data_IF_863044467620
#
_entry.id   IF_863044467620
#
_cell.length_a   1.000
_cell.length_b   1.000
_cell.length_c   1.000
_cell.angle_alpha   90.00
_cell.angle_beta   90.00
_cell.angle_gamma   90.00
#
_symmetry.space_group_name_H-M   'P 1'
#
loop_
_entity.id
_entity.type
_entity.pdbx_description
1 polymer ?
#
# COMPACT_ATOMS: atom_id res chain seq x y z
N UNK A 1 -2.50 3.24 -18.64
CA UNK A 1 -3.27 2.38 -17.81
C UNK A 1 -4.22 3.65 -16.44
N UNK A 2 -3.49 4.91 -16.98
CA UNK A 2 -4.45 6.12 -15.63
C UNK A 2 -6.04 5.93 -16.03
N UNK A 3 -5.70 6.11 -17.60
CA UNK A 3 -6.98 6.56 -17.92
C UNK A 3 -8.13 5.74 -17.72
N UNK A 4 -7.79 4.39 -18.27
CA UNK A 4 -9.22 3.46 -18.26
C UNK A 4 -9.43 3.30 -16.74
N UNK A 5 -8.48 2.99 -15.72
CA UNK A 5 -9.10 2.82 -14.60
C UNK A 5 -9.48 4.46 -13.61
N UNK A 6 -9.24 5.42 -14.13
CA UNK A 6 -9.59 6.69 -13.52
C UNK A 6 -11.28 6.77 -14.22
N UNK A 7 -11.23 6.61 -15.33
CA UNK A 7 -12.83 6.32 -16.29
C UNK A 7 -14.19 5.49 -15.46
N UNK A 8 -12.89 4.46 -14.91
CA UNK A 8 -13.88 3.21 -14.04
C UNK A 8 -14.03 4.15 -12.50
N UNK A 9 -13.42 4.26 -12.21
CA UNK A 9 -13.66 4.68 -10.55
C UNK A 9 -14.77 6.16 -10.92
N UNK A 10 -14.51 7.45 -11.70
CA UNK A 10 -15.46 7.99 -11.68
C UNK A 10 -16.85 7.50 -12.14
N UNK A 11 -17.00 7.01 -13.03
CA UNK A 11 -18.02 6.23 -13.32
C UNK A 11 -19.21 5.56 -12.49
N UNK A 12 -18.13 4.74 -11.62
CA UNK A 12 -18.88 3.79 -10.33
C UNK A 12 -19.31 4.68 -9.20
N UNK A 13 -18.85 6.10 -9.16
CA UNK A 13 -18.80 7.27 -8.25
C UNK A 13 -18.02 6.79 -6.38
N UNK A 14 -16.76 6.41 -7.14
CA UNK A 14 -16.05 5.38 -6.10
C UNK A 14 -15.59 6.90 -5.55
N UNK A 15 -16.46 7.82 -4.99
CA UNK A 15 -15.80 8.71 -3.90
C UNK A 15 -16.21 8.96 -2.74
N UNK A 16 -16.48 9.96 -1.85
CA UNK A 16 -16.65 9.66 -0.33
C UNK A 16 -17.76 10.75 -0.45
N UNK A 17 -18.91 9.77 -0.11
CA UNK A 17 -20.54 11.15 -0.09
C UNK A 17 -20.31 11.60 0.96
N UNK A 18 -19.81 11.97 1.80
CA UNK A 18 -20.08 12.88 3.11
C UNK A 18 -18.62 13.52 3.66
N UNK A 19 -18.16 14.73 3.62
CA UNK A 19 -17.10 15.42 4.16
C UNK A 19 -16.88 14.94 5.39
N UNK A 20 -15.25 14.97 5.94
CA UNK A 20 -14.76 14.51 7.38
C UNK A 20 -15.59 15.47 8.63
N UNK A 21 -16.34 15.13 9.95
CA UNK A 21 -16.37 16.25 10.14
C UNK A 21 -16.08 15.86 11.33
N UNK A 22 -15.06 15.16 11.58
CA UNK A 22 -14.50 14.66 13.33
C UNK A 22 -13.13 14.01 12.64
N UNK A 23 -12.28 14.89 13.60
CA UNK A 23 -10.80 14.64 13.75
C UNK A 23 -10.30 12.74 14.25
N UNK A 24 -9.17 12.25 14.09
CA UNK A 24 -8.89 11.16 14.72
C UNK A 24 -9.39 11.61 16.22
N UNK A 25 -8.60 12.45 16.86
CA UNK A 25 -8.75 13.05 18.73
C UNK A 25 -10.43 13.04 18.95
N UNK A 26 -11.22 13.18 18.18
CA UNK A 26 -12.59 13.23 18.39
C UNK A 26 -13.03 14.38 18.57
N UNK A 27 -12.31 15.64 18.41
CA UNK A 27 -12.56 16.97 18.13
C UNK A 27 -13.26 17.39 16.55
N UNK A 28 -14.03 18.46 16.18
CA UNK A 28 -14.68 18.86 15.34
C UNK A 28 -13.90 19.62 14.10
N UNK A 29 -13.83 19.29 12.90
CA UNK A 29 -12.89 19.78 12.13
C UNK A 29 -13.32 21.25 11.29
N UNK A 30 -14.10 22.28 11.81
CA UNK A 30 -14.90 23.80 11.07
C UNK A 30 -14.14 23.71 9.95
N UNK A 31 -12.95 24.15 10.09
CA UNK A 31 -11.63 25.15 9.80
C UNK A 31 -11.65 24.25 8.26
N UNK A 32 -11.21 22.95 8.42
CA UNK A 32 -11.25 22.16 7.37
C UNK A 32 -12.36 22.12 5.96
N UNK A 33 -13.95 21.89 7.10
CA UNK A 33 -14.65 21.51 6.62
C UNK A 33 -15.07 22.70 5.70
N UNK A 34 -14.69 24.02 5.68
CA UNK A 34 -15.30 25.36 5.29
C UNK A 34 -14.35 25.78 3.86
N UNK A 35 -13.27 24.39 4.07
CA UNK A 35 -12.35 25.31 3.36
C UNK A 35 -12.47 24.08 1.77
N UNK A 36 -12.50 23.01 2.29
CA UNK A 36 -12.21 21.61 1.82
C UNK A 36 -13.28 20.98 1.26
N UNK A 37 -14.32 20.88 1.97
CA UNK A 37 -15.87 19.90 1.83
C UNK A 37 -16.03 19.29 0.68
N UNK A 38 -15.91 20.61 -0.43
CA UNK A 38 -16.77 20.80 -1.38
C UNK A 38 -15.78 19.49 -2.84
N UNK A 39 -14.26 19.54 -2.52
CA UNK A 39 -13.40 19.32 -2.95
C UNK A 39 -13.19 17.57 -2.49
N UNK A 40 -13.33 17.01 -0.90
CA UNK A 40 -13.40 16.65 -1.01
C UNK A 40 -14.27 14.93 -1.07
N UNK A 41 -15.43 15.32 -1.42
CA UNK A 41 -16.51 14.55 -1.71
C UNK A 41 -16.71 14.52 -2.87
N UNK A 42 -15.67 15.35 -4.06
CA UNK A 42 -15.77 14.74 -5.72
C UNK A 42 -14.78 14.11 -6.52
N UNK A 43 -13.69 14.02 -5.18
CA UNK A 43 -12.74 12.90 -5.68
C UNK A 43 -12.66 11.53 -6.00
N UNK A 44 -12.30 10.69 -6.39
CA UNK A 44 -12.35 9.06 -6.81
C UNK A 44 -11.37 8.37 -5.91
N UNK A 45 -11.57 8.03 -4.95
CA UNK A 45 -10.81 7.22 -3.95
C UNK A 45 -10.19 6.12 -4.55
N UNK A 46 -9.22 5.37 -3.97
CA UNK A 46 -8.64 4.10 -4.88
C UNK A 46 -7.62 4.39 -6.12
N UNK A 47 -7.21 5.62 -5.83
CA UNK A 47 -6.09 5.71 -6.86
C UNK A 47 -4.54 4.72 -7.01
N UNK A 48 -4.23 4.30 -5.60
CA UNK A 48 -3.06 3.70 -5.47
C UNK A 48 -3.62 1.98 -6.14
N UNK A 49 -4.96 1.93 -6.46
CA UNK A 49 -5.24 0.20 -7.78
C UNK A 49 -3.92 1.02 -8.74
N UNK A 50 -3.43 2.25 -9.42
CA UNK A 50 -2.95 2.09 -10.62
C UNK A 50 -1.41 1.93 -10.66
N UNK A 51 -1.09 2.26 -9.22
CA UNK A 51 0.87 2.16 -8.31
C UNK A 51 0.82 0.76 -8.46
N UNK A 52 0.25 0.56 -7.37
CA UNK A 52 0.95 -1.16 -6.87
C UNK A 52 -0.01 -1.72 -8.33
N UNK A 53 -0.91 -1.74 -8.85
CA UNK A 53 -1.27 -2.72 -10.25
C UNK A 53 -0.49 -2.58 -11.65
N UNK A 54 0.32 -1.33 -11.40
CA UNK A 54 1.40 -1.10 -12.46
C UNK A 54 2.39 -1.86 -12.29
N UNK A 55 3.25 -1.96 -11.21
CA UNK A 55 4.34 -2.61 -10.40
C UNK A 55 4.11 -3.99 -10.92
N UNK A 56 2.42 -4.92 -10.43
CA UNK A 56 2.54 -5.67 -10.74
C UNK A 56 2.79 -6.79 -11.79
N UNK A 57 1.71 -5.79 -12.93
CA UNK A 57 2.00 -6.05 -14.39
C UNK A 57 3.32 -6.32 -14.92
N UNK A 58 3.87 -4.87 -14.69
CA UNK A 58 5.29 -5.18 -14.93
C UNK A 58 6.15 -6.29 -14.47
N UNK A 59 6.07 -6.28 -12.99
CA UNK A 59 6.86 -7.79 -12.57
C UNK A 59 6.61 -8.81 -13.53
N UNK A 60 5.11 -9.12 -13.71
CA UNK A 60 4.71 -10.58 -14.30
C UNK A 60 4.92 -10.37 -15.87
N UNK A 61 4.99 -9.44 -16.58
CA UNK A 61 5.36 -9.32 -17.73
C UNK A 61 6.83 -9.46 -18.09
N UNK A 62 7.46 -9.29 -17.39
CA UNK A 62 9.11 -9.40 -16.95
C UNK A 62 9.64 -10.78 -17.00
N UNK A 63 8.64 -11.30 -16.31
CA UNK A 63 9.02 -12.58 -15.06
C UNK A 63 8.14 -14.01 -16.42
N UNK A 64 7.72 -13.37 -17.31
CA UNK A 64 6.85 -13.96 -18.07
C UNK A 64 7.56 -14.43 -19.58
N UNK A 65 7.99 -13.02 -20.08
CA UNK A 65 8.84 -12.91 -21.17
C UNK A 65 9.97 -13.49 -20.63
N UNK A 66 10.78 -13.36 -19.72
CA UNK A 66 12.14 -13.67 -19.43
C UNK A 66 11.74 -15.82 -19.52
N UNK A 67 10.60 -16.36 -18.63
CA UNK A 67 10.35 -17.49 -18.80
C UNK A 67 10.18 -18.19 -20.57
N UNK A 68 9.45 -17.31 -21.49
CA UNK A 68 9.51 -17.37 -22.25
C UNK A 68 10.54 -17.44 -23.80
N UNK A 69 11.61 -17.09 -23.76
CA UNK A 69 12.41 -16.24 -24.48
C UNK A 69 13.71 -16.71 -24.09
N UNK A 70 14.29 -16.94 -22.68
CA UNK A 70 15.33 -17.19 -21.82
C UNK A 70 16.32 -15.73 -22.02
N UNK A 71 16.00 -14.43 -22.53
CA UNK A 71 16.78 -13.93 -22.66
C UNK A 71 18.31 -13.15 -21.56
N UNK A 72 18.90 -13.10 -22.00
CA UNK A 72 20.27 -12.65 -20.85
C UNK A 72 19.86 -11.53 -20.36
N UNK A 73 19.36 -10.48 -21.09
CA UNK A 73 19.24 -8.92 -20.68
C UNK A 73 17.96 -9.14 -19.84
N UNK A 74 16.79 -9.65 -19.96
CA UNK A 74 15.42 -9.94 -19.18
C UNK A 74 15.52 -11.13 -18.10
N UNK A 75 16.86 -12.16 -18.13
CA UNK A 75 16.73 -12.95 -17.10
C UNK A 75 17.41 -11.90 -15.73
N UNK A 76 18.20 -10.82 -16.26
CA UNK A 76 19.18 -9.73 -15.14
C UNK A 76 17.76 -9.13 -14.76
N UNK A 77 16.76 -8.55 -15.51
CA UNK A 77 15.35 -7.87 -15.12
C UNK A 77 14.42 -8.87 -14.14
N UNK A 78 14.76 -10.00 -13.81
CA UNK A 78 13.68 -10.57 -13.69
C UNK A 78 13.69 -10.48 -11.98
N UNK A 79 13.04 -9.60 -11.65
CA UNK A 79 13.25 -9.23 -9.63
C UNK A 79 12.22 -10.59 -9.07
N UNK A 80 11.55 -11.55 -9.88
CA UNK A 80 11.65 -12.77 -8.80
C UNK A 80 12.29 -14.05 -8.62
N UNK A 81 13.27 -13.66 -9.32
CA UNK A 81 14.23 -14.59 -9.68
C UNK A 81 15.25 -14.78 -8.31
N UNK A 82 15.03 -13.26 -7.26
CA UNK A 82 15.91 -12.66 -6.18
C UNK A 82 15.07 -12.90 -4.87
N UNK A 83 15.86 -13.22 -4.19
CA UNK A 83 15.46 -13.79 -2.46
C UNK A 83 14.77 -12.56 -1.78
N UNK A 84 16.05 -11.55 -1.71
CA UNK A 84 15.55 -10.17 -1.63
C UNK A 84 14.16 -9.41 -1.76
N UNK A 85 14.09 -9.80 -2.79
CA UNK A 85 12.54 -8.99 -3.66
C UNK A 85 11.26 -9.41 -3.02
N UNK A 86 11.07 -10.80 -2.75
CA UNK A 86 9.88 -10.96 -2.22
C UNK A 86 9.18 -10.20 -0.88
N UNK A 87 10.23 -10.03 -0.34
CA UNK A 87 9.74 -8.95 1.20
C UNK A 87 8.83 -7.09 0.69
N UNK A 88 9.92 -6.68 -0.25
CA UNK A 88 8.83 -5.74 -0.53
C UNK A 88 8.13 -6.15 -0.98
N UNK A 89 7.81 -7.20 -2.16
CA UNK A 89 6.38 -7.50 -2.88
C UNK A 89 5.59 -7.58 -2.06
N UNK A 90 6.22 -8.52 -1.06
CA UNK A 90 5.13 -9.15 0.26
C UNK A 90 4.08 -7.98 0.74
N UNK A 91 5.26 -6.53 1.09
CA UNK A 91 4.91 -5.30 2.03
C UNK A 91 3.71 -4.10 1.17
N UNK A 92 4.23 -4.38 -0.14
CA UNK A 92 3.58 -3.61 -1.19
C UNK A 92 1.94 -4.26 -1.28
N UNK A 93 2.23 -6.01 -1.50
CA UNK A 93 0.66 -5.97 -1.53
C UNK A 93 -0.11 -6.22 -0.48
N UNK A 94 0.15 -6.14 1.18
CA UNK A 94 -0.23 -6.08 1.66
C UNK A 94 -0.66 -4.97 2.62
N UNK A 95 0.37 -3.97 1.86
CA UNK A 95 -0.17 -2.02 2.41
C UNK A 95 -0.91 -1.70 0.68
N UNK A 96 -1.10 -2.36 -0.02
CA UNK A 96 -2.15 -1.76 -0.91
C UNK A 96 -3.39 -3.43 -0.55
N UNK A 97 -3.21 -3.40 -0.16
CA UNK A 97 -4.74 -4.70 0.70
C UNK A 97 -5.18 -3.45 1.59
N UNK A 98 -4.60 -3.73 2.13
CA UNK A 98 -4.91 -2.71 3.70
C UNK A 98 -5.75 -1.03 3.31
N UNK A 99 -4.73 -0.19 2.33
CA UNK A 99 -4.92 0.84 1.52
C UNK A 99 -6.23 0.31 0.60
N UNK A 100 -6.71 -0.74 0.15
CA UNK A 100 -8.11 -0.89 -0.52
C UNK A 100 -8.89 -0.65 0.28
N UNK A 101 -9.02 -1.70 1.25
CA UNK A 101 -10.02 -1.86 2.46
C UNK A 101 -10.45 -0.55 2.89
N UNK A 102 -9.82 0.22 2.88
CA UNK A 102 -9.65 1.52 4.13
C UNK A 102 -10.20 2.12 2.80
N UNK A 103 -10.10 2.41 1.53
CA UNK A 103 -10.78 3.26 0.60
C UNK A 103 -12.33 2.54 0.41
N UNK A 104 -12.42 1.75 0.46
CA UNK A 104 -13.80 0.98 -0.15
C UNK A 104 -14.52 1.12 1.04
N UNK A 105 -14.36 0.82 2.69
CA UNK A 105 -14.87 1.34 3.67
C UNK A 105 -15.37 2.52 3.65
N UNK A 106 -14.52 3.50 3.53
CA UNK A 106 -14.92 5.24 3.25
C UNK A 106 -15.52 5.20 2.17
N UNK A 107 -15.60 5.25 0.99
CA UNK A 107 -16.67 5.02 0.08
C UNK A 107 -17.68 4.56 0.04
N UNK A 108 -18.12 3.39 0.74
CA UNK A 108 -19.11 2.19 0.86
C UNK A 108 -20.29 3.48 2.20
N UNK A 109 -19.02 4.02 3.24
CA UNK A 109 -20.00 5.22 4.15
C UNK A 109 -20.68 4.08 5.58
N UNK A 110 -20.39 2.76 5.47
CA UNK A 110 -21.05 1.94 6.63
C UNK A 110 -19.72 1.86 7.84
N UNK A 111 -19.16 3.08 8.09
CA UNK A 111 -18.07 3.10 8.87
C UNK A 111 -18.45 3.35 10.19
N UNK A 112 -19.17 2.38 11.09
CA UNK A 112 -19.38 2.88 12.58
C UNK A 112 -18.70 3.96 13.19
N UNK A 113 -17.68 3.87 12.41
CA UNK A 113 -16.67 5.33 13.59
C UNK A 113 -16.57 6.55 12.43
N UNK A 114 -16.77 7.52 12.92
CA UNK A 114 -17.07 9.12 12.99
C UNK A 114 -15.84 9.39 11.99
N UNK A 115 -15.03 8.39 11.58
CA UNK A 115 -13.09 9.31 11.27
C UNK A 115 -13.40 8.07 9.66
N UNK A 116 -14.29 7.44 9.42
CA UNK A 116 -13.95 6.89 7.95
C UNK A 116 -12.71 6.03 7.57
N UNK A 117 -12.93 4.83 7.05
CA UNK A 117 -12.09 4.04 6.92
C UNK A 117 -11.64 3.35 7.75
N UNK A 118 -10.80 2.43 7.69
CA UNK A 118 -9.73 1.30 9.29
C UNK A 118 -9.50 2.48 10.03
N UNK A 119 -10.10 1.85 11.34
CA UNK A 119 -9.03 2.61 12.70
C UNK A 119 -7.33 2.58 12.55
N UNK A 120 -6.74 3.64 13.61
CA UNK A 120 -5.91 3.79 13.37
C UNK A 120 -4.68 2.28 14.10
N UNK A 121 -5.85 1.91 15.45
CA UNK A 121 -5.35 0.72 15.83
C UNK A 121 -5.03 -1.09 15.25
N UNK A 122 -5.92 -0.67 13.83
CA UNK A 122 -5.94 -1.59 12.85
C UNK A 122 -4.85 -1.57 11.85
N UNK A 123 -4.31 -0.16 11.57
CA UNK A 123 -3.74 -0.33 10.74
C UNK A 123 -2.26 -0.54 11.27
N UNK A 124 -1.72 0.11 12.60
CA UNK A 124 -0.83 -0.52 13.28
C UNK A 124 -0.46 -1.92 13.70
N UNK A 125 -1.55 -2.58 13.99
CA UNK A 125 -1.10 -4.08 14.02
C UNK A 125 -1.07 -4.73 12.98
N UNK A 126 -1.39 -4.34 11.92
CA UNK A 126 -1.24 -4.94 10.43
C UNK A 126 0.23 -4.69 10.18
N UNK A 127 0.41 -3.17 10.12
CA UNK A 127 1.92 -2.55 9.98
C UNK A 127 2.96 -3.47 10.96
N UNK A 128 2.48 -3.66 12.21
CA UNK A 128 3.21 -4.26 13.27
C UNK A 128 3.40 -5.70 12.58
N UNK A 129 2.27 -6.72 12.03
CA UNK A 129 2.84 -8.11 11.59
C UNK A 129 3.42 -8.21 10.82
N UNK A 130 3.47 -7.31 9.85
CA UNK A 130 3.84 -7.34 8.23
C UNK A 130 5.32 -6.82 8.85
N UNK A 131 5.83 -6.35 9.63
CA UNK A 131 6.76 -5.57 10.03
C UNK A 131 8.04 -6.64 10.77
N UNK A 132 7.08 -7.74 11.58
CA UNK A 132 7.53 -8.60 12.39
C UNK A 132 8.02 -9.96 11.18
N UNK A 133 6.93 -10.19 10.63
CA UNK A 133 7.07 -11.15 9.24
C UNK A 133 8.40 -10.67 8.53
N UNK A 134 8.63 -9.39 7.67
CA UNK A 134 9.26 -9.55 7.27
C UNK A 134 10.98 -9.30 8.09
N UNK A 135 11.11 -9.03 9.22
CA UNK A 135 12.18 -9.47 10.35
C UNK A 135 12.16 -10.80 10.48
N UNK A 136 11.05 -11.56 10.98
CA UNK A 136 11.81 -13.06 10.59
C UNK A 136 12.87 -13.40 9.29
N UNK A 137 11.54 -13.29 8.35
CA UNK A 137 12.60 -13.25 7.08
C UNK A 137 14.06 -12.94 6.55
N UNK A 138 13.90 -11.96 6.89
CA UNK A 138 15.27 -11.11 7.00
C UNK A 138 16.25 -12.06 7.98
N UNK A 139 15.89 -12.56 9.14
CA UNK A 139 16.71 -13.39 10.09
C UNK A 139 16.93 -14.46 9.50
N UNK A 140 15.80 -15.42 9.57
CA UNK A 140 16.17 -16.63 9.45
C UNK A 140 15.96 -17.48 7.52
N UNK A 141 15.89 -16.00 6.58
CA UNK A 141 15.85 -16.63 5.11
C UNK A 141 17.04 -16.23 4.65
N UNK A 142 17.67 -15.01 5.06
CA UNK A 142 18.62 -14.33 4.07
C UNK A 142 19.94 -13.99 5.19
N UNK A 143 20.34 -14.66 6.41
CA UNK A 143 21.10 -14.77 7.38
C UNK A 143 21.37 -13.53 7.78
N UNK A 144 20.84 -12.16 7.45
CA UNK A 144 21.29 -11.11 7.96
C UNK A 144 20.73 -11.01 9.46
N UNK A 145 22.30 -10.74 10.51
CA UNK A 145 22.28 -11.51 11.91
C UNK A 145 22.88 -10.19 12.31
N UNK A 146 22.77 -8.69 11.55
CA UNK A 146 23.59 -7.55 12.15
C UNK A 146 22.82 -6.49 11.49
N UNK A 147 22.58 -5.21 12.61
CA UNK A 147 21.89 -4.04 11.76
C UNK A 147 22.69 -3.25 11.50
N UNK A 148 22.97 -2.59 10.49
CA UNK A 148 24.19 -1.38 10.08
C UNK A 148 23.24 -0.22 10.18
N UNK A 149 23.73 0.45 11.59
CA UNK A 149 23.26 1.87 11.51
C UNK A 149 24.54 2.90 11.27
N UNK A 150 23.78 3.35 10.73
CA UNK A 150 24.96 4.86 10.07
C UNK A 150 25.45 5.87 11.38
N UNK A 151 26.85 5.78 10.92
CA UNK A 151 28.02 6.45 11.86
C UNK A 151 28.21 5.08 12.95
N UNK A 152 27.74 4.57 13.32
CA UNK A 152 27.92 3.40 14.47
C UNK A 152 28.70 2.25 13.84
N UNK A 153 28.10 1.55 13.10
CA UNK A 153 28.88 0.36 12.07
C UNK A 153 27.72 -0.22 12.09
N UNK A 154 28.21 -1.64 12.51
CA UNK A 154 26.72 -3.26 12.45
C UNK A 154 26.85 -3.59 13.59
N UNK A 155 26.12 -3.51 14.42
CA UNK A 155 25.59 -4.35 15.00
C UNK A 155 25.09 -5.71 15.33
N UNK A 156 26.18 -6.75 15.60
CA UNK A 156 25.33 -7.88 15.58
C UNK A 156 24.02 -8.42 16.45
N UNK A 157 22.97 -8.87 15.86
CA UNK A 157 21.60 -9.65 16.83
C UNK A 157 21.68 -11.15 17.36
N UNK A 158 23.03 -11.71 17.15
CA UNK A 158 22.92 -12.98 17.55
C UNK A 158 23.90 -13.80 16.45
#
# INVERSE_FOLDING_TARGET
>A
MTFPVASVLYRKEMWKKKAKEVSFDGSGTPIFNKMHAEREVKVPRMGGIIIWGSILITTIIITATDWATNFIFLNKLNFLSRDQTWIPLLALMVGALVGLVDDYLEVRGNSSYKVGGLSLKKRLIVVGVVSLLAALWFYFKLDVTGVAIPFVGILPLG
#
